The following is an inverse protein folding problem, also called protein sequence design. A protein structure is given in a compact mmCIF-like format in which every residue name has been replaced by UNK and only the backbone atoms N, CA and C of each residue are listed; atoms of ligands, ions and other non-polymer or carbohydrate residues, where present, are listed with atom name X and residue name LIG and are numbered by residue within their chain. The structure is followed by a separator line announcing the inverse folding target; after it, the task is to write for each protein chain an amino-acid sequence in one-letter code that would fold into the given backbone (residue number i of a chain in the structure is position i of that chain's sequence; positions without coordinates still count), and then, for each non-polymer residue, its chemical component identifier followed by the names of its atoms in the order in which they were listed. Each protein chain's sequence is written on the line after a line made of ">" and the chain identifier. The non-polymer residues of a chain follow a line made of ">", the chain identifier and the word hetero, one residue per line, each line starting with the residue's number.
data_IF_760289231056
#
_entry.id   IF_760289231056
#
_cell.length_a   1.000
_cell.length_b   1.000
_cell.length_c   1.000
_cell.angle_alpha   90.00
_cell.angle_beta   90.00
_cell.angle_gamma   90.00
#
_symmetry.space_group_name_H-M   'P 1'
#
loop_
_entity.id
_entity.type
_entity.pdbx_description
1 polymer ?
#
# COMPACT_ATOMS: atom_id res chain seq x y z
N UNK A 1 -12.81 31.85 15.39
CA UNK A 1 -11.80 33.24 15.76
C UNK A 1 -10.57 32.37 15.00
N UNK A 2 -10.58 32.89 13.50
CA UNK A 2 -9.58 32.32 12.54
C UNK A 2 -8.31 33.43 12.40
N UNK A 3 -8.26 34.49 13.28
CA UNK A 3 -7.21 35.04 13.26
C UNK A 3 -5.97 34.94 14.19
N UNK A 4 -5.90 34.10 14.92
CA UNK A 4 -4.66 33.84 15.73
C UNK A 4 -3.66 32.56 15.06
N UNK A 5 -4.15 32.44 14.33
CA UNK A 5 -3.23 31.14 13.08
C UNK A 5 -2.23 31.39 12.20
N UNK A 6 -2.42 32.98 11.53
CA UNK A 6 -1.75 33.77 10.79
C UNK A 6 -0.69 34.39 11.21
N UNK A 7 -0.85 34.82 12.56
CA UNK A 7 0.01 35.42 13.60
C UNK A 7 1.35 34.92 13.79
N UNK A 8 1.06 33.36 14.49
CA UNK A 8 2.08 32.53 14.94
C UNK A 8 2.88 31.95 13.54
N UNK A 9 2.31 32.17 12.44
CA UNK A 9 3.17 31.88 10.93
C UNK A 9 4.65 32.83 10.66
N UNK A 10 4.33 33.53 11.81
CA UNK A 10 5.25 34.35 10.73
C UNK A 10 6.98 34.63 12.33
N UNK A 11 6.67 33.74 13.16
CA UNK A 11 7.63 33.69 14.04
C UNK A 11 8.57 32.30 13.61
N UNK A 12 9.89 32.32 13.56
CA UNK A 12 10.70 31.19 13.56
C UNK A 12 10.45 30.29 14.14
N UNK A 13 10.34 28.68 14.01
CA UNK A 13 10.11 27.81 14.58
C UNK A 13 8.59 27.82 15.26
N UNK A 14 7.96 28.32 14.93
CA UNK A 14 6.40 28.71 15.74
C UNK A 14 5.76 26.90 15.97
N UNK A 15 6.31 25.92 15.01
CA UNK A 15 6.12 24.72 14.97
C UNK A 15 6.55 23.66 16.19
N UNK A 16 7.79 24.17 16.84
CA UNK A 16 8.80 23.48 17.84
C UNK A 16 7.96 23.65 19.42
N UNK A 17 7.38 24.42 19.36
CA UNK A 17 6.85 24.18 20.54
C UNK A 17 5.12 23.60 21.22
N UNK A 18 4.63 23.64 19.58
CA UNK A 18 3.76 21.86 19.43
C UNK A 18 4.01 20.95 19.29
N UNK A 19 5.61 20.12 19.01
CA UNK A 19 6.30 19.46 19.08
C UNK A 19 6.36 18.77 20.70
N UNK A 20 7.21 19.76 20.76
CA UNK A 20 7.49 20.08 22.48
C UNK A 20 6.53 19.27 23.29
N UNK A 21 5.60 20.40 23.43
CA UNK A 21 4.57 19.82 24.21
C UNK A 21 4.02 18.23 23.55
N UNK A 22 3.75 17.90 22.33
CA UNK A 22 3.38 16.48 22.10
C UNK A 22 4.48 15.07 22.82
N UNK A 23 5.61 16.13 22.86
CA UNK A 23 6.86 15.08 23.35
C UNK A 23 6.03 15.09 24.73
N UNK A 24 6.08 15.94 25.59
CA UNK A 24 5.97 15.94 27.26
C UNK A 24 4.64 15.52 27.71
N UNK A 25 3.13 14.84 26.60
CA UNK A 25 2.56 14.79 26.51
C UNK A 25 2.99 13.14 26.81
N UNK A 26 3.78 12.51 26.57
CA UNK A 26 4.21 11.44 25.53
C UNK A 26 3.75 10.67 24.50
N UNK A 27 2.97 12.15 23.79
CA UNK A 27 2.45 11.59 22.31
C UNK A 27 3.61 11.30 21.39
N UNK A 28 4.48 10.87 21.78
CA UNK A 28 5.93 11.27 20.77
C UNK A 28 5.32 10.19 19.30
N UNK A 29 4.33 9.17 19.35
CA UNK A 29 4.07 8.62 18.01
C UNK A 29 3.39 10.30 17.24
N UNK A 30 2.71 10.93 17.24
CA UNK A 30 2.18 11.95 16.69
C UNK A 30 2.92 13.51 16.37
N UNK A 31 4.38 13.70 17.19
CA UNK A 31 5.12 14.32 17.34
C UNK A 31 5.78 14.30 15.96
N UNK A 32 6.44 12.98 15.53
CA UNK A 32 7.03 11.90 14.74
C UNK A 32 5.97 12.32 13.58
N UNK A 33 5.03 12.35 13.51
CA UNK A 33 4.04 12.07 12.41
C UNK A 33 3.98 13.59 11.77
N UNK A 34 3.92 15.27 12.64
CA UNK A 34 3.93 16.18 12.46
C UNK A 34 5.46 16.48 11.80
N UNK A 35 6.33 16.16 12.65
CA UNK A 35 7.69 16.29 11.68
C UNK A 35 7.64 15.72 10.63
N UNK A 36 7.15 15.10 10.35
CA UNK A 36 7.20 14.26 8.89
C UNK A 36 6.47 15.36 7.64
N UNK A 37 5.28 15.25 8.34
CA UNK A 37 4.50 16.52 7.68
C UNK A 37 5.02 17.72 7.17
N UNK A 38 6.09 18.31 8.43
CA UNK A 38 6.54 19.42 7.72
C UNK A 38 8.31 18.66 7.08
N UNK A 39 8.53 18.28 6.87
CA UNK A 39 9.16 17.80 6.26
C UNK A 39 8.70 17.46 4.77
N UNK A 40 7.64 17.31 4.49
CA UNK A 40 7.12 16.40 3.06
C UNK A 40 6.40 18.26 2.84
N UNK A 41 6.41 19.11 3.50
CA UNK A 41 5.46 20.70 2.93
C UNK A 41 6.77 21.09 2.78
N UNK A 42 8.06 20.61 2.88
CA UNK A 42 9.48 21.69 2.94
C UNK A 42 9.66 22.84 3.86
N UNK A 43 8.95 22.81 4.88
CA UNK A 43 8.88 23.81 6.04
C UNK A 43 9.99 23.67 6.95
N UNK A 44 10.74 24.56 6.67
CA UNK A 44 11.92 25.25 8.15
C UNK A 44 13.19 23.57 8.22
N UNK A 45 12.86 23.14 6.54
CA UNK A 45 13.48 21.91 6.36
C UNK A 45 14.31 21.22 7.03
N UNK A 46 15.64 22.19 7.41
CA UNK A 46 16.74 21.68 7.95
C UNK A 46 16.54 21.37 9.58
N UNK A 47 15.84 22.41 10.51
CA UNK A 47 15.60 22.37 11.39
C UNK A 47 14.66 21.64 11.46
N UNK A 48 13.67 21.29 11.15
CA UNK A 48 12.95 20.09 11.24
C UNK A 48 13.40 18.69 10.98
N UNK A 49 14.45 18.80 10.10
CA UNK A 49 15.15 17.32 10.38
C UNK A 49 15.82 17.36 11.88
N UNK A 50 17.11 18.35 12.27
CA UNK A 50 17.76 17.95 12.69
C UNK A 50 16.41 17.58 14.31
N UNK A 51 15.67 18.15 14.68
CA UNK A 51 14.40 18.16 15.50
C UNK A 51 14.32 16.52 15.68
N UNK A 52 13.51 15.83 14.50
CA UNK A 52 13.20 14.86 14.04
C UNK A 52 14.13 13.76 14.66
N UNK A 53 15.88 13.85 14.34
CA UNK A 53 17.20 13.25 14.14
C UNK A 53 17.27 12.93 15.81
N UNK A 54 17.53 14.35 16.44
CA UNK A 54 17.57 14.77 17.67
C UNK A 54 16.20 13.91 18.68
N UNK A 55 15.19 13.70 18.54
CA UNK A 55 13.82 12.78 19.03
C UNK A 55 14.40 11.75 18.88
N UNK A 56 14.84 11.26 17.97
CA UNK A 56 14.44 9.66 17.25
C UNK A 56 15.85 9.26 17.61
N UNK A 57 16.86 10.07 18.35
CA UNK A 57 18.00 9.52 19.32
C UNK A 57 17.81 9.02 20.44
N UNK A 58 16.54 10.35 20.85
CA UNK A 58 16.47 10.32 22.57
C UNK A 58 15.30 8.90 22.73
N UNK A 59 14.97 8.40 21.74
CA UNK A 59 13.51 7.06 21.74
C UNK A 59 14.69 6.19 21.67
N UNK A 60 16.21 6.01 21.46
CA UNK A 60 17.03 4.70 20.87
C UNK A 60 16.63 4.06 19.68
N UNK A 61 15.99 5.17 18.75
CA UNK A 61 15.73 4.76 17.74
C UNK A 61 16.87 5.39 16.25
N UNK A 62 17.83 4.82 16.87
CA UNK A 62 19.24 5.86 16.16
C UNK A 62 19.52 5.19 14.64
N UNK A 63 18.77 3.88 14.35
CA UNK A 63 18.46 3.42 12.91
C UNK A 63 17.70 4.28 12.14
N UNK A 64 16.88 4.57 12.67
CA UNK A 64 15.61 5.85 12.10
C UNK A 64 16.16 7.00 11.78
N UNK A 65 17.42 7.24 12.72
CA UNK A 65 17.97 9.01 12.53
C UNK A 65 18.77 8.68 11.91
N UNK A 66 20.00 7.73 11.82
CA UNK A 66 20.39 7.12 10.43
C UNK A 66 20.24 7.72 8.97
N UNK A 67 18.82 6.80 8.61
CA UNK A 67 18.46 6.28 7.59
C UNK A 67 17.64 7.87 7.16
N UNK A 68 17.46 8.95 7.89
CA UNK A 68 16.94 10.29 7.57
C UNK A 68 17.69 11.25 6.83
N UNK A 69 19.16 11.07 7.65
CA UNK A 69 20.08 12.16 7.44
C UNK A 69 20.95 11.07 5.86
N UNK A 70 20.80 9.83 6.00
CA UNK A 70 21.67 9.64 4.65
C UNK A 70 20.53 10.10 3.86
N UNK A 71 19.25 9.99 3.82
CA UNK A 71 18.11 10.13 2.34
C UNK A 71 18.45 11.64 2.18
N UNK A 72 18.17 12.56 3.13
CA UNK A 72 18.12 13.89 2.89
C UNK A 72 19.58 14.36 1.97
N UNK A 73 20.66 13.89 2.59
CA UNK A 73 22.06 14.03 2.02
C UNK A 73 21.97 13.54 0.28
N UNK A 74 21.53 12.19 0.13
CA UNK A 74 20.94 11.84 -1.20
C UNK A 74 20.14 12.88 -2.19
N UNK A 75 18.91 13.28 -1.55
CA UNK A 75 18.13 14.33 -1.99
C UNK A 75 18.86 15.86 -2.14
N UNK A 76 19.42 16.57 -1.11
CA UNK A 76 20.27 17.64 -1.49
C UNK A 76 21.96 17.10 -1.23
N UNK A 77 22.32 16.10 -2.47
CA UNK A 77 23.79 16.03 -3.20
C UNK A 77 24.76 18.02 -3.13
N UNK A 78 26.00 17.79 -2.39
CA UNK A 78 26.24 18.92 -2.11
C UNK A 78 25.77 20.30 -1.06
N UNK A 79 25.24 19.82 -0.22
CA UNK A 79 24.37 20.72 1.03
C UNK A 79 25.55 20.63 1.75
N UNK A 80 26.37 21.43 2.42
CA UNK A 80 27.18 21.21 3.22
C UNK A 80 27.11 20.80 5.00
N UNK A 81 25.90 21.08 5.12
CA UNK A 81 25.04 21.35 6.22
C UNK A 81 24.76 19.56 6.28
N UNK A 82 24.00 19.00 5.52
CA UNK A 82 23.62 18.14 5.93
C UNK A 82 24.92 16.54 5.51
N UNK A 83 25.93 17.07 4.66
CA UNK A 83 26.87 16.08 4.28
C UNK A 83 27.90 16.16 5.73
N UNK A 84 28.00 17.58 6.97
CA UNK A 84 28.27 17.32 7.84
C UNK A 84 27.80 16.68 8.42
N UNK A 85 26.37 16.92 9.16
CA UNK A 85 25.49 15.90 9.93
C UNK A 85 25.72 14.65 9.41
N UNK A 86 25.80 14.04 8.17
CA UNK A 86 25.85 12.48 7.77
C UNK A 86 27.25 11.89 8.74
N UNK A 87 28.26 12.76 8.58
CA UNK A 87 29.70 12.19 8.56
C UNK A 87 29.77 12.18 10.11
N UNK A 88 29.09 13.42 10.96
CA UNK A 88 29.00 13.21 12.64
C UNK A 88 28.14 12.09 12.92
N UNK A 89 26.94 11.98 12.07
CA UNK A 89 26.31 10.59 12.27
C UNK A 89 26.96 9.44 12.21
N UNK A 90 27.96 9.14 11.23
CA UNK A 90 28.58 7.74 10.67
C UNK A 90 30.04 7.89 11.73
N UNK A 91 30.22 8.76 12.52
CA UNK A 91 31.46 8.93 13.99
C UNK A 91 31.12 8.18 14.55
N UNK A 92 29.77 8.68 15.25
CA UNK A 92 28.63 8.21 16.32
C UNK A 92 28.73 7.05 16.47
N UNK A 93 28.55 7.13 15.03
CA UNK A 93 27.57 4.96 14.72
C UNK A 93 27.98 4.38 14.12
N UNK A 94 29.38 4.13 13.84
CA UNK A 94 30.05 3.58 13.24
C UNK A 94 29.97 2.14 12.67
N UNK A 95 29.88 1.99 11.71
CA UNK A 95 29.72 0.64 10.44
C UNK A 95 29.57 -0.86 11.49
N UNK A 96 30.43 -0.66 12.57
CA UNK A 96 30.28 -1.92 13.33
C UNK A 96 28.89 -2.13 14.26
N UNK A 97 27.72 -1.41 14.15
CA UNK A 97 26.56 -1.80 14.36
C UNK A 97 25.72 -2.49 13.42
N UNK A 98 26.30 -2.23 12.12
CA UNK A 98 26.21 -3.29 11.11
C UNK A 98 26.66 -4.12 10.62
N UNK A 99 26.64 -5.52 11.20
CA UNK A 99 27.52 -6.69 10.96
C UNK A 99 27.63 -7.05 9.85
N UNK A 100 29.22 -6.84 9.78
CA UNK A 100 30.02 -7.34 8.41
C UNK A 100 29.37 -8.78 7.65
N UNK A 101 28.36 -8.32 6.62
CA UNK A 101 28.24 -9.73 5.54
C UNK A 101 27.06 -9.92 5.58
N UNK A 102 26.21 -9.06 6.33
CA UNK A 102 24.54 -8.69 5.95
C UNK A 102 24.62 -8.14 4.73
N UNK A 103 23.90 -7.70 3.91
CA UNK A 103 23.34 -6.85 2.42
C UNK A 103 23.43 -5.51 3.09
N UNK A 104 23.60 -4.69 3.05
CA UNK A 104 23.20 -3.29 3.41
C UNK A 104 22.15 -3.12 3.30
N UNK A 105 21.22 -3.16 4.21
CA UNK A 105 19.67 -3.06 4.14
C UNK A 105 19.75 -1.39 3.11
N UNK A 106 18.86 -1.76 1.88
CA UNK A 106 19.17 -0.69 1.44
C UNK A 106 17.84 0.47 2.20
N UNK A 107 18.57 1.33 2.27
CA UNK A 107 18.23 2.12 3.62
C UNK A 107 17.40 3.61 3.13
N UNK A 108 17.47 3.47 1.82
CA UNK A 108 16.29 3.86 0.77
C UNK A 108 15.23 3.33 1.28
N UNK A 109 14.88 1.82 0.48
CA UNK A 109 13.67 1.22 0.57
C UNK A 109 13.44 0.95 1.65
N UNK A 110 14.10 0.97 2.99
CA UNK A 110 13.45 1.02 4.70
C UNK A 110 13.21 2.31 5.03
N UNK A 111 13.78 3.42 4.30
CA UNK A 111 13.16 4.60 4.87
C UNK A 111 11.69 4.92 3.53
N UNK A 112 11.70 4.73 2.77
CA UNK A 112 10.21 4.41 1.24
C UNK A 112 9.17 3.84 2.37
N UNK A 113 9.70 2.71 2.62
CA UNK A 113 8.63 1.81 3.49
C UNK A 113 8.55 2.34 4.90
N UNK A 114 9.28 3.37 5.36
CA UNK A 114 8.68 3.98 6.90
C UNK A 114 7.52 5.17 6.21
N UNK A 115 8.26 5.82 5.18
CA UNK A 115 6.91 6.90 5.29
C UNK A 115 6.19 6.69 4.23
N UNK A 116 5.83 5.16 3.89
CA UNK A 116 4.41 4.46 3.29
C UNK A 116 3.93 3.70 4.47
N UNK A 117 3.33 4.89 5.45
CA UNK A 117 2.76 4.27 7.21
C UNK A 117 1.34 4.20 6.41
N UNK A 118 1.15 2.87 6.07
CA UNK A 118 -0.21 2.53 5.99
C UNK A 118 -0.36 1.31 6.78
N UNK A 119 -0.74 1.45 8.22
CA UNK A 119 -0.80 0.76 9.52
C UNK A 119 -1.68 -0.49 9.27
N UNK A 120 -2.71 -0.47 8.51
CA UNK A 120 -3.97 -1.17 8.21
C UNK A 120 -3.42 -2.15 7.13
N UNK A 121 -2.32 -2.34 6.44
CA UNK A 121 -1.94 -2.94 5.47
C UNK A 121 -0.65 -3.63 6.12
N UNK A 122 -0.65 -5.30 6.04
CA UNK A 122 0.57 -5.58 6.62
C UNK A 122 1.03 -6.04 5.20
N UNK A 123 2.60 -6.27 5.71
CA UNK A 123 3.70 -6.50 4.26
C UNK A 123 3.53 -5.46 3.05
N UNK A 124 3.60 -6.07 1.90
CA UNK A 124 3.45 -5.19 0.33
C UNK A 124 4.61 -4.14 0.64
N UNK A 125 5.68 -4.11 0.87
CA UNK A 125 6.44 -3.00 1.01
C UNK A 125 6.59 -1.99 -0.18
N UNK A 126 7.33 -3.03 -1.22
CA UNK A 126 7.18 -2.46 -3.10
C UNK A 126 6.12 -2.26 -3.29
N UNK A 127 4.61 -2.75 -3.17
CA UNK A 127 3.37 -2.19 -3.69
C UNK A 127 3.04 -0.73 -3.09
N UNK A 128 3.55 -0.79 -1.19
CA UNK A 128 3.09 0.55 -0.70
C UNK A 128 3.80 1.52 -1.50
N UNK A 129 5.54 1.26 -2.06
CA UNK A 129 6.28 2.51 -2.43
C UNK A 129 5.83 2.98 -3.74
N UNK A 130 5.51 1.49 -4.50
CA UNK A 130 5.08 2.00 -5.36
C UNK A 130 3.97 2.89 -5.61
N UNK A 131 2.46 2.58 -5.17
CA UNK A 131 1.27 3.20 -5.11
C UNK A 131 1.89 4.47 -4.72
N UNK A 132 3.48 5.13 -3.45
CA UNK A 132 3.19 6.44 -2.85
C UNK A 132 3.90 7.24 -3.95
N UNK A 133 4.58 6.34 -4.77
CA UNK A 133 5.89 7.23 -5.86
C UNK A 133 5.30 7.94 -6.88
N UNK A 134 4.04 6.95 -7.68
CA UNK A 134 3.55 7.21 -9.11
C UNK A 134 1.60 7.50 -8.70
N UNK A 135 1.07 6.88 -7.18
CA UNK A 135 -0.54 7.27 -6.89
C UNK A 135 -0.34 8.64 -5.93
N UNK A 136 0.10 8.66 -5.19
CA UNK A 136 0.02 9.62 -3.93
C UNK A 136 0.56 10.61 -3.84
N UNK A 137 1.95 10.86 -4.28
CA UNK A 137 2.47 11.91 -4.83
C UNK A 137 1.92 12.81 -5.94
N UNK A 138 2.18 12.11 -6.81
CA UNK A 138 1.45 12.92 -8.28
C UNK A 138 0.02 13.89 -8.07
N UNK A 139 -0.86 12.98 -6.76
CA UNK A 139 -1.86 13.84 -6.74
C UNK A 139 -1.84 14.64 -5.62
N UNK A 140 -0.82 14.41 -4.66
CA UNK A 140 -1.07 15.29 -3.41
C UNK A 140 -0.46 16.81 -4.04
N UNK A 141 0.60 16.48 -5.22
CA UNK A 141 2.00 17.48 -5.96
C UNK A 141 1.17 17.94 -6.80
N UNK A 142 -0.42 17.85 -7.16
CA UNK A 142 -0.40 18.00 -8.79
C UNK A 142 0.38 19.24 -9.58
N UNK A 143 0.00 20.41 -9.06
CA UNK A 143 0.88 21.54 -9.44
C UNK A 143 2.03 21.55 -10.00
N UNK A 144 2.80 20.65 -9.10
CA UNK A 144 4.31 20.44 -9.10
C UNK A 144 4.56 19.33 -10.41
N UNK A 145 3.97 18.11 -10.55
CA UNK A 145 3.67 16.82 -11.73
C UNK A 145 3.63 17.80 -13.31
N UNK A 146 2.27 18.75 -12.83
CA UNK A 146 1.72 19.52 -14.17
C UNK A 146 2.90 20.44 -14.60
N UNK A 147 4.16 21.31 -13.80
CA UNK A 147 4.73 21.90 -14.57
C UNK A 147 6.30 21.21 -15.18
N UNK A 148 6.53 20.05 -14.49
CA UNK A 148 7.34 19.20 -15.58
C UNK A 148 6.53 18.18 -16.42
N UNK A 149 5.23 18.93 -16.54
CA UNK A 149 4.36 17.57 -18.05
C UNK A 149 4.37 16.54 -17.67
N UNK A 150 4.24 16.31 -16.51
CA UNK A 150 3.95 14.42 -16.29
C UNK A 150 2.96 14.25 -15.57
N UNK A 151 1.79 13.46 -16.64
CA UNK A 151 0.24 13.20 -16.18
C UNK A 151 0.27 12.42 -15.15
N UNK A 152 -1.28 13.02 -14.59
CA UNK A 152 -1.35 12.39 -13.10
C UNK A 152 -2.26 10.65 -13.76
N UNK A 153 -2.20 9.60 -12.79
CA UNK A 153 -2.28 8.87 -13.20
C UNK A 153 -4.28 8.84 -13.58
N UNK A 154 -4.45 8.31 -14.56
CA UNK A 154 -6.02 8.23 -14.71
C UNK A 154 -6.81 6.49 -14.18
N UNK A 155 -5.72 5.21 -14.59
CA UNK A 155 -6.51 4.23 -13.79
C UNK A 155 -5.07 3.36 -13.41
N UNK A 156 -5.04 2.61 -12.12
CA UNK A 156 -4.43 1.61 -11.54
C UNK A 156 -5.21 -0.25 -11.93
N UNK A 157 -4.17 -0.83 -12.25
CA UNK A 157 -5.01 -2.23 -12.31
C UNK A 157 -4.16 -2.73 -11.21
N UNK A 158 -4.78 -3.60 -10.15
CA UNK A 158 -3.99 -4.59 -9.59
C UNK A 158 -4.69 -6.07 -9.86
N UNK A 159 -3.35 -6.65 -10.33
CA UNK A 159 -3.25 -7.85 -11.03
C UNK A 159 -2.84 -8.80 -10.19
N UNK A 160 -3.07 -10.80 -9.93
CA UNK A 160 -2.30 -11.37 -9.95
C UNK A 160 -3.51 -12.18 -8.83
N UNK A 161 -2.91 -13.41 -7.50
CA UNK A 161 -3.95 -14.64 -7.18
C UNK A 161 -5.12 -13.99 -6.77
N UNK A 162 -5.96 -14.75 -6.52
CA UNK A 162 -7.81 -14.45 -5.20
C UNK A 162 -6.69 -14.45 -3.95
N UNK A 163 -7.41 -13.76 -3.52
CA UNK A 163 -7.50 -13.90 -1.92
C UNK A 163 -6.23 -13.26 -1.20
N UNK A 164 -5.51 -12.48 -2.32
CA UNK A 164 -4.16 -11.72 -1.60
C UNK A 164 -4.40 -10.02 -1.42
N UNK A 165 -5.63 -9.82 -0.94
CA UNK A 165 -6.00 -8.27 -0.67
C UNK A 165 -5.94 -7.92 -1.89
N UNK A 166 -6.44 -8.02 -3.07
CA UNK A 166 -6.18 -6.33 -3.96
C UNK A 166 -7.25 -5.72 -3.93
N UNK A 167 -8.58 -6.09 -3.25
CA UNK A 167 -9.92 -5.24 -2.71
C UNK A 167 -9.53 -4.30 -1.40
N UNK A 168 -8.76 -4.95 -0.66
CA UNK A 168 -8.69 -4.48 0.45
C UNK A 168 -7.61 -3.18 0.26
N UNK A 169 -6.95 -3.48 -0.22
CA UNK A 169 -5.29 -2.60 -1.08
C UNK A 169 -5.90 -0.94 -1.92
N UNK A 170 -6.54 -1.96 -2.41
CA UNK A 170 -7.86 -0.14 -2.90
C UNK A 170 -8.55 0.42 -1.92
N UNK A 171 -9.16 0.07 -1.41
CA UNK A 171 -10.17 0.63 -0.08
C UNK A 171 -8.80 1.57 0.49
N UNK A 172 -7.79 0.91 0.93
CA UNK A 172 -6.85 1.72 1.91
C UNK A 172 -6.68 2.59 0.87
N UNK A 173 -5.75 2.66 -0.27
CA UNK A 173 -5.40 3.67 -1.11
C UNK A 173 -6.54 4.51 -1.09
N UNK A 174 -7.70 4.41 -1.43
CA UNK A 174 -8.80 5.39 -1.21
C UNK A 174 -8.72 6.38 -0.04
N UNK A 175 -8.55 5.76 0.85
CA UNK A 175 -8.56 6.77 2.58
C UNK A 175 -7.31 6.98 2.41
N UNK A 176 -6.08 7.05 1.83
CA UNK A 176 -4.53 7.35 1.95
C UNK A 176 -4.68 8.24 1.00
N UNK A 177 -5.40 8.55 0.09
CA UNK A 177 -5.55 10.03 -1.07
C UNK A 177 -6.13 10.93 -0.71
N UNK A 178 -7.58 10.75 0.01
CA UNK A 178 -8.03 11.09 0.51
C UNK A 178 -9.77 11.07 -0.35
N UNK A 179 -9.82 10.11 -1.16
CA UNK A 179 -10.96 9.92 -2.09
C UNK A 179 -11.98 8.91 -1.80
N UNK A 180 -13.08 9.38 -2.09
CA UNK A 180 -14.28 8.46 -1.87
C UNK A 180 -14.61 7.25 -2.31
N UNK A 181 -14.20 6.13 -1.77
CA UNK A 181 -14.68 5.08 -2.21
C UNK A 181 -15.70 4.81 -2.91
N UNK A 182 -15.34 4.28 -3.87
CA UNK A 182 -16.73 4.16 -4.99
C UNK A 182 -16.84 2.00 -5.61
N UNK A 183 -17.41 1.42 -4.67
CA UNK A 183 -17.20 0.12 -6.01
C UNK A 183 -18.44 -0.06 -6.51
N UNK A 184 -17.94 -0.27 -7.87
CA UNK A 184 -18.79 -0.54 -9.06
C UNK A 184 -19.27 -2.00 -9.40
N UNK A 185 -20.36 -2.57 -9.57
CA UNK A 185 -20.62 -4.12 -9.32
C UNK A 185 -21.02 -4.06 -10.92
N UNK A 186 -20.77 -5.05 -11.50
CA UNK A 186 -20.47 -5.87 -12.84
C UNK A 186 -22.07 -5.31 -13.06
N UNK A 187 -22.97 -5.45 -12.48
CA UNK A 187 -24.49 -5.19 -12.32
C UNK A 187 -24.67 -3.79 -12.95
N UNK A 188 -23.96 -2.98 -12.41
CA UNK A 188 -24.52 -1.60 -12.59
C UNK A 188 -24.26 -1.15 -13.83
N UNK A 189 -23.03 -1.82 -14.52
CA UNK A 189 -22.27 -1.72 -15.68
C UNK A 189 -23.55 -2.13 -17.23
N UNK A 190 -23.04 -3.86 -16.80
CA UNK A 190 -23.75 -4.86 -17.28
C UNK A 190 -25.24 -4.71 -17.65
N UNK A 191 -26.36 -4.03 -18.86
CA UNK A 191 -27.53 -4.92 -18.82
C UNK A 191 -27.56 -5.80 -20.45
N UNK A 192 -28.98 -7.15 -20.09
CA UNK A 192 -29.01 -7.66 -20.81
C UNK A 192 -29.74 -6.80 -22.51
N UNK A 193 -30.09 -5.34 -22.13
CA UNK A 193 -30.77 -4.80 -23.19
C UNK A 193 -29.62 -4.12 -23.64
N UNK A 194 -29.76 -3.87 -25.43
CA UNK A 194 -28.89 -2.98 -25.89
C UNK A 194 -28.96 -1.63 -25.97
N UNK A 195 -27.67 -0.64 -26.16
CA UNK A 195 -27.59 0.46 -25.17
C UNK A 195 -28.09 1.09 -24.23
N UNK A 196 -28.19 0.12 -23.21
CA UNK A 196 -28.80 0.58 -21.76
C UNK A 196 -27.02 0.75 -21.35
N UNK A 197 -26.44 -0.31 -21.33
CA UNK A 197 -24.87 0.25 -20.36
C UNK A 197 -24.26 0.69 -21.06
N UNK A 198 -23.99 1.67 -22.26
CA UNK A 198 -23.49 2.45 -22.75
C UNK A 198 -23.95 3.76 -21.60
N UNK A 199 -25.67 3.67 -21.21
CA UNK A 199 -26.06 4.56 -20.71
C UNK A 199 -25.61 4.97 -18.90
N UNK A 200 -25.44 2.84 -18.78
CA UNK A 200 -25.54 3.04 -16.75
C UNK A 200 -23.50 3.15 -16.71
N UNK A 201 -23.09 2.85 -17.96
CA UNK A 201 -21.38 3.63 -17.47
C UNK A 201 -21.48 4.90 -17.69
N UNK A 202 -21.26 5.65 -18.45
CA UNK A 202 -21.72 7.16 -18.43
C UNK A 202 -22.60 8.01 -17.45
N UNK A 203 -23.46 7.75 -16.55
CA UNK A 203 -24.09 7.17 -14.86
C UNK A 203 -23.33 7.41 -14.09
N UNK A 204 -22.22 6.52 -14.02
CA UNK A 204 -21.58 5.88 -12.99
C UNK A 204 -20.58 6.97 -12.79
N UNK A 205 -19.99 6.97 -13.81
CA UNK A 205 -18.56 8.06 -13.98
C UNK A 205 -18.83 9.73 -13.22
N UNK A 206 -20.51 10.15 -14.17
CA UNK A 206 -21.04 11.22 -13.82
C UNK A 206 -21.50 11.68 -12.44
N UNK A 207 -21.80 10.51 -11.92
CA UNK A 207 -22.19 10.51 -10.25
C UNK A 207 -21.04 10.58 -9.47
N UNK A 208 -20.20 10.09 -10.21
CA UNK A 208 -18.75 10.08 -9.32
C UNK A 208 -18.03 10.92 -9.26
N UNK A 209 -18.37 12.18 -10.75
CA UNK A 209 -17.44 13.07 -10.61
C UNK A 209 -18.31 14.22 -10.10
N UNK A 210 -19.54 14.04 -9.66
CA UNK A 210 -20.35 15.15 -9.20
C UNK A 210 -20.10 15.01 -7.75
N UNK A 211 -19.89 14.28 -6.81
CA UNK A 211 -19.72 13.72 -5.76
C UNK A 211 -18.24 14.13 -4.87
N UNK A 212 -17.26 14.93 -5.68
CA UNK A 212 -15.89 15.32 -5.27
C UNK A 212 -15.28 13.92 -5.48
N UNK A 213 -13.73 14.53 -5.06
CA UNK A 213 -12.79 13.03 -5.53
C UNK A 213 -13.00 11.43 -4.78
N UNK A 214 -13.19 10.99 -6.55
CA UNK A 214 -13.87 9.89 -5.73
C UNK A 214 -12.47 8.52 -6.55
N UNK A 215 -12.18 7.37 -5.85
CA UNK A 215 -11.69 6.10 -6.18
C UNK A 215 -13.05 5.64 -6.94
N UNK A 216 -13.19 5.10 -8.09
CA UNK A 216 -13.96 4.19 -8.96
C UNK A 216 -13.14 2.89 -8.87
N UNK A 217 -14.08 1.84 -7.89
CA UNK A 217 -13.33 0.38 -7.92
C UNK A 217 -14.52 -0.44 -8.96
N UNK A 218 -13.61 -0.96 -9.70
CA UNK A 218 -14.26 -2.19 -10.52
C UNK A 218 -13.13 -3.96 -9.75
N UNK A 219 -14.01 -4.67 -9.38
CA UNK A 219 -13.83 -5.93 -9.20
C UNK A 219 -13.70 -6.62 -10.70
N UNK A 220 -12.79 -7.78 -10.59
CA UNK A 220 -12.86 -8.92 -11.59
C UNK A 220 -12.58 -8.13 -13.01
N UNK A 221 -12.21 -7.21 -13.28
CA UNK A 221 -11.92 -6.52 -14.85
C UNK A 221 -12.45 -7.69 -15.72
N UNK A 222 -11.62 -8.76 -15.67
CA UNK A 222 -11.57 -9.78 -16.48
C UNK A 222 -12.89 -10.37 -17.03
N UNK A 223 -13.86 -10.01 -16.13
CA UNK A 223 -15.21 -10.49 -16.06
C UNK A 223 -16.08 -9.60 -16.98
N UNK A 224 -15.71 -8.52 -17.39
CA UNK A 224 -16.19 -7.58 -18.26
C UNK A 224 -15.47 -7.13 -19.37
N UNK A 225 -14.27 -7.23 -19.67
CA UNK A 225 -13.23 -7.61 -20.55
C UNK A 225 -12.65 -8.41 -20.82
N UNK A 226 -13.14 -9.74 -21.52
CA UNK A 226 -12.22 -10.58 -21.63
C UNK A 226 -11.77 -10.31 -23.35
N UNK A 227 -10.91 -11.27 -23.68
CA UNK A 227 -10.24 -11.78 -25.18
C UNK A 227 -11.30 -11.34 -26.39
N UNK A 228 -11.03 -10.59 -26.82
CA UNK A 228 -12.13 -10.67 -28.21
C UNK A 228 -12.15 -12.20 -29.00
N UNK A 229 -11.00 -12.92 -28.98
CA UNK A 229 -10.79 -14.34 -29.62
C UNK A 229 -11.15 -15.40 -29.28
N UNK A 230 -11.39 -15.15 -27.64
CA UNK A 230 -12.20 -16.34 -26.57
C UNK A 230 -13.56 -16.59 -26.78
N UNK A 231 -14.13 -17.33 -27.66
CA UNK A 231 -15.88 -18.10 -27.50
C UNK A 231 -16.84 -16.69 -27.75
N UNK A 232 -17.26 -16.40 -28.37
CA UNK A 232 -18.89 -15.82 -28.98
C UNK A 232 -19.37 -14.75 -28.31
N UNK A 233 -18.52 -14.06 -27.89
CA UNK A 233 -18.95 -12.86 -27.13
C UNK A 233 -19.58 -11.63 -28.32
N UNK A 234 -20.63 -11.82 -28.07
CA UNK A 234 -21.85 -10.88 -29.57
C UNK A 234 -21.00 -9.40 -29.50
N UNK A 235 -21.45 -8.57 -30.60
CA UNK A 235 -21.02 -7.36 -30.64
C UNK A 235 -21.00 -6.71 -29.48
N UNK A 236 -22.13 -6.63 -29.19
CA UNK A 236 -22.46 -5.95 -27.39
C UNK A 236 -21.64 -5.21 -26.82
N UNK A 237 -21.02 -6.49 -26.32
CA UNK A 237 -19.82 -6.41 -25.37
C UNK A 237 -18.44 -5.40 -25.59
N UNK A 238 -18.35 -5.38 -27.02
CA UNK A 238 -17.20 -4.52 -27.50
C UNK A 238 -18.04 -3.09 -27.34
N UNK A 239 -19.05 -2.89 -27.56
CA UNK A 239 -19.53 -1.03 -26.82
C UNK A 239 -19.45 -1.00 -25.78
N UNK A 240 -19.72 -1.93 -24.64
CA UNK A 240 -19.55 -2.10 -22.94
C UNK A 240 -18.13 -1.13 -23.40
N UNK A 241 -16.98 -2.41 -23.14
CA UNK A 241 -16.09 -2.18 -23.06
C UNK A 241 -15.30 -0.84 -23.64
N UNK A 242 -15.81 -0.22 -24.55
CA UNK A 242 -15.35 0.80 -25.69
C UNK A 242 -15.92 1.82 -24.62
N UNK A 243 -17.14 2.18 -24.19
CA UNK A 243 -17.55 3.14 -24.01
C UNK A 243 -16.95 3.22 -22.36
N UNK A 244 -16.34 2.24 -21.84
CA UNK A 244 -15.99 2.70 -20.04
C UNK A 244 -14.79 3.29 -20.48
N UNK A 245 -13.71 2.17 -21.29
CA UNK A 245 -12.48 2.88 -21.81
C UNK A 245 -12.11 4.44 -22.39
N UNK A 246 -13.80 5.16 -23.18
CA UNK A 246 -13.70 6.13 -23.64
C UNK A 246 -14.22 7.29 -22.47
N UNK A 247 -14.64 6.62 -20.89
CA UNK A 247 -15.00 7.45 -19.75
C UNK A 247 -13.53 7.42 -18.95
N UNK A 248 -12.67 6.61 -19.39
CA UNK A 248 -11.60 6.81 -18.31
C UNK A 248 -10.87 7.31 -19.00
N UNK A 249 -10.58 8.32 -20.14
CA UNK A 249 -9.74 9.47 -20.74
C UNK A 249 -10.14 10.37 -19.58
N UNK A 250 -8.85 10.93 -19.52
CA UNK A 250 -8.99 12.68 -18.40
C UNK A 250 -9.56 12.08 -17.38
N UNK A 251 -9.72 11.05 -16.56
CA UNK A 251 -10.48 10.50 -14.97
C UNK A 251 -9.94 11.36 -14.22
N UNK A 252 -7.83 12.11 -14.33
CA UNK A 252 -7.40 12.21 -13.06
C UNK A 252 -8.06 13.90 -13.09
N UNK A 253 -8.34 14.67 -14.52
CA UNK A 253 -8.35 16.16 -14.52
C UNK A 253 -9.84 16.21 -13.99
N UNK A 254 -10.82 15.50 -13.93
CA UNK A 254 -12.15 15.38 -13.09
C UNK A 254 -11.74 14.18 -11.64
N UNK A 255 -11.10 14.77 -11.24
CA UNK A 255 -10.92 14.04 -9.73
C UNK A 255 -11.07 12.86 -9.77
N UNK A 256 -10.90 11.72 -10.56
CA UNK A 256 -11.19 10.39 -10.55
C UNK A 256 -10.60 9.27 -10.33
N UNK A 257 -9.93 8.73 -9.71
CA UNK A 257 -9.26 7.70 -10.03
C UNK A 257 -10.06 6.21 -10.48
N UNK A 258 -9.37 5.83 -11.41
CA UNK A 258 -10.32 4.35 -11.52
C UNK A 258 -9.42 3.25 -11.25
N UNK A 259 -9.82 2.75 -10.21
CA UNK A 259 -9.03 1.18 -9.94
C UNK A 259 -9.75 -0.15 -10.33
N UNK A 260 -8.95 -0.68 -10.87
CA UNK A 260 -9.72 -2.08 -11.35
C UNK A 260 -8.73 -3.51 -10.60
N UNK A 261 -9.35 -4.31 -10.50
CA UNK A 261 -8.42 -5.60 -10.49
C UNK A 261 -8.69 -6.84 -11.65
N UNK A 262 -7.82 -7.68 -11.42
CA UNK A 262 -7.71 -8.68 -12.27
C UNK A 262 -7.09 -9.94 -11.81
N UNK A 263 -7.42 -11.39 -12.20
CA UNK A 263 -6.63 -12.14 -11.59
C UNK A 263 -5.32 -12.50 -12.81
N UNK A 264 -5.17 -12.12 -13.77
CA UNK A 264 -4.38 -12.22 -14.82
C UNK A 264 -4.45 -10.57 -15.77
N UNK A 265 -3.12 -10.81 -16.49
CA UNK A 265 -3.22 -9.83 -17.31
C UNK A 265 -3.75 -10.11 -19.04
N UNK A 266 -3.45 -11.43 -19.32
CA UNK A 266 -3.03 -12.13 -20.32
C UNK A 266 -4.86 -12.28 -20.68
N UNK A 267 -5.67 -12.52 -19.87
CA UNK A 267 -7.28 -12.02 -19.91
C UNK A 267 -7.64 -10.96 -20.56
N UNK A 268 -7.22 -9.90 -20.83
CA UNK A 268 -7.73 -8.56 -20.42
C UNK A 268 -7.22 -8.32 -21.91
N UNK A 269 -8.27 -7.72 -22.82
CA UNK A 269 -8.44 -6.90 -24.27
C UNK A 269 -6.80 -6.10 -23.81
N UNK A 270 -5.83 -6.12 -24.81
CA UNK A 270 -4.90 -5.28 -25.01
C UNK A 270 -5.43 -3.33 -24.95
N UNK A 271 -6.65 -3.28 -25.28
CA UNK A 271 -6.44 -1.77 -25.53
C UNK A 271 -6.80 -1.21 -24.01
N UNK A 272 -6.90 -2.12 -22.97
CA UNK A 272 -7.40 -1.87 -21.73
C UNK A 272 -6.10 -1.18 -21.31
N UNK A 273 -4.81 -1.85 -21.59
CA UNK A 273 -3.52 -1.78 -21.21
C UNK A 273 -2.54 -0.66 -22.00
N UNK A 274 -3.33 -0.10 -23.02
CA UNK A 274 -2.80 1.16 -23.49
C UNK A 274 -3.01 2.49 -22.38
N UNK A 275 -1.36 3.32 -22.75
CA UNK A 275 -1.42 4.64 -22.16
C UNK A 275 -2.80 5.82 -21.73
N UNK A 276 -2.80 6.31 -21.25
CA UNK A 276 -4.17 7.04 -20.60
C UNK A 276 -4.67 6.26 -20.25
N UNK A 277 -4.93 5.05 -19.78
CA UNK A 277 -6.14 4.00 -19.38
C UNK A 277 -5.43 3.52 -17.73
N UNK A 278 -5.34 2.05 -17.91
CA UNK A 278 -4.81 1.75 -16.44
C UNK A 278 -2.88 2.06 -16.58
N UNK A 279 -2.62 3.74 -16.26
CA UNK A 279 -1.24 3.64 -16.74
C UNK A 279 -0.72 3.12 -15.65
N UNK A 280 -0.71 2.49 -14.85
CA UNK A 280 -0.24 1.74 -13.01
C UNK A 280 -0.39 0.62 -12.98
N UNK A 281 0.18 -0.61 -13.58
CA UNK A 281 -0.01 -2.04 -13.09
C UNK A 281 0.56 -2.44 -11.81
N UNK A 282 0.02 -3.12 -11.24
CA UNK A 282 0.59 -3.89 -10.03
C UNK A 282 0.63 -4.62 -9.62
N UNK A 283 1.89 -5.88 -9.06
CA UNK A 283 1.14 -7.19 -9.22
C UNK A 283 0.85 -7.47 -7.48
N UNK A 284 -0.16 -8.20 -6.99
CA UNK A 284 -0.41 -8.31 -5.80
C UNK A 284 -0.64 -9.72 -5.72
N UNK A 285 1.14 -10.22 -4.98
CA UNK A 285 1.29 -11.74 -5.11
C UNK A 285 0.73 -12.21 -3.20
N UNK A 286 0.73 -13.43 -3.37
CA UNK A 286 1.17 -13.50 -1.50
C UNK A 286 1.70 -13.08 -0.46
N UNK A 287 1.90 -12.85 0.28
CA UNK A 287 2.33 -12.24 1.30
C UNK A 287 3.91 -13.00 1.76
N UNK A 288 4.54 -12.27 1.70
CA UNK A 288 5.91 -12.67 2.27
C UNK A 288 5.42 -12.62 3.77
N UNK A 289 6.95 -13.19 4.29
CA UNK A 289 7.20 -13.74 5.89
C UNK A 289 6.84 -13.00 6.58
N UNK A 290 7.42 -11.43 6.40
CA UNK A 290 7.01 -10.63 7.33
C UNK A 290 5.73 -10.07 7.00
N UNK A 291 5.05 -10.01 6.07
CA UNK A 291 3.69 -10.28 5.47
C UNK A 291 2.41 -11.37 6.73
N UNK A 292 2.84 -12.42 6.28
CA UNK A 292 2.59 -13.35 7.04
C UNK A 292 2.55 -13.37 8.16
N UNK A 293 3.05 -13.08 9.25
CA UNK A 293 4.07 -13.11 10.52
C UNK A 293 3.15 -11.66 11.06
N UNK A 294 2.51 -10.39 10.23
CA UNK A 294 1.90 -9.17 10.80
C UNK A 294 0.49 -9.64 10.64
N UNK A 295 -0.05 -10.71 9.49
CA UNK A 295 -1.32 -11.12 9.19
C UNK A 295 -1.72 -12.21 9.96
N UNK A 296 -0.50 -13.27 10.81
CA UNK A 296 -1.47 -14.09 11.96
C UNK A 296 -1.72 -13.35 13.18
N UNK A 297 -0.65 -12.06 13.37
CA UNK A 297 -1.38 -11.30 14.69
C UNK A 297 -2.15 -10.49 14.38
N UNK A 298 -2.56 -9.75 13.50
CA UNK A 298 -3.54 -9.21 12.70
C UNK A 298 -5.06 -9.98 13.10
N UNK A 299 -5.27 -11.51 12.52
CA UNK A 299 -6.21 -11.73 12.47
C UNK A 299 -6.66 -12.46 14.25
N UNK A 300 -5.61 -12.65 14.92
CA UNK A 300 -5.17 -13.12 16.15
C UNK A 300 -5.70 -12.29 17.61
N UNK A 301 -5.40 -10.64 16.86
CA UNK A 301 -5.39 -9.88 17.97
C UNK A 301 -6.96 -9.58 18.73
N UNK A 302 -8.30 -9.34 18.10
CA UNK A 302 -9.20 -9.68 18.58
C UNK A 302 -9.68 -10.92 19.05
N UNK A 303 -9.12 -11.86 19.40
CA UNK A 303 -9.61 -12.99 19.65
C UNK A 303 -8.89 -14.07 20.81
N UNK A 304 -9.69 -14.68 22.15
CA UNK A 304 -8.53 -15.05 22.75
C UNK A 304 -7.45 -15.85 23.07
N UNK A 305 -6.31 -15.54 22.93
CA UNK A 305 -5.56 -16.51 22.20
C UNK A 305 -3.98 -16.56 23.43
N UNK A 306 -3.23 -17.28 23.42
CA UNK A 306 -2.28 -18.06 24.48
C UNK A 306 -1.06 -16.77 24.09
N UNK A 307 -0.28 -16.47 24.93
CA UNK A 307 0.83 -15.67 24.76
C UNK A 307 1.83 -16.73 24.17
N UNK A 308 1.65 -17.97 24.28
CA UNK A 308 2.88 -18.66 23.94
C UNK A 308 2.32 -19.68 22.76
N UNK A 309 2.08 -18.51 21.47
CA UNK A 309 2.29 -19.24 20.50
C UNK A 309 3.41 -18.74 19.76
N UNK A 310 3.70 -19.73 19.14
CA UNK A 310 5.23 -19.62 18.57
C UNK A 310 4.79 -19.29 17.27
N UNK A 311 4.38 -17.97 16.89
CA UNK A 311 4.32 -17.35 15.23
C UNK A 311 4.94 -17.64 13.96
N UNK A 312 6.70 -18.06 14.63
CA UNK A 312 7.51 -18.65 13.76
C UNK A 312 7.18 -19.58 12.93
N UNK A 313 7.18 -20.38 13.99
CA UNK A 313 6.62 -22.10 13.26
C UNK A 313 5.47 -22.11 12.36
N UNK A 314 4.18 -21.26 12.63
CA UNK A 314 2.67 -20.88 12.07
C UNK A 314 3.54 -20.37 10.59
N UNK A 315 4.65 -19.07 10.70
CA UNK A 315 5.10 -18.23 9.49
C UNK A 315 5.60 -19.29 8.43
N UNK A 316 6.28 -20.48 9.00
CA UNK A 316 7.24 -21.54 8.26
C UNK A 316 6.31 -22.50 7.44
N UNK A 317 5.32 -22.68 7.97
CA UNK A 317 4.07 -23.71 7.72
C UNK A 317 3.08 -22.91 6.53
N UNK A 318 2.96 -21.52 6.87
CA UNK A 318 2.45 -21.05 6.06
C UNK A 318 2.72 -20.28 4.45
N UNK A 319 4.29 -20.88 4.39
CA UNK A 319 4.98 -20.83 3.13
C UNK A 319 3.67 -20.34 1.82
N UNK A 320 3.36 -19.54 1.09
CA UNK A 320 2.53 -19.89 -0.47
C UNK A 320 0.90 -19.71 -0.18
N UNK A 321 0.54 -19.54 1.06
CA UNK A 321 -1.01 -19.39 1.78
C UNK A 321 -0.87 -17.69 1.08
N UNK A 322 -2.45 -17.40 0.58
CA UNK A 322 -3.03 -16.00 0.76
C UNK A 322 -3.65 -15.39 2.07
N UNK A 323 -3.65 -14.17 2.10
CA UNK A 323 -4.51 -13.40 3.18
C UNK A 323 -5.22 -14.28 3.15
N UNK A 324 -6.25 -14.76 2.66
CA UNK A 324 -7.94 -15.28 2.72
C UNK A 324 -7.38 -16.49 3.40
N UNK A 325 -6.20 -17.75 2.90
CA UNK A 325 -6.11 -18.76 3.95
C UNK A 325 -5.32 -18.24 5.08
N UNK A 326 -4.29 -17.25 5.27
CA UNK A 326 -4.23 -17.18 6.66
C UNK A 326 -5.56 -16.87 7.54
N UNK A 327 -6.77 -15.85 7.10
CA UNK A 327 -7.66 -16.00 7.48
C UNK A 327 -8.55 -16.44 7.68
N UNK A 328 -8.45 -17.74 6.72
CA UNK A 328 -8.98 -18.81 7.57
C UNK A 328 -8.62 -19.71 8.14
N UNK A 329 -7.32 -19.81 8.56
CA UNK A 329 -6.51 -20.68 9.03
C UNK A 329 -6.94 -19.93 10.81
N UNK A 330 -6.82 -18.60 11.45
CA UNK A 330 -7.17 -18.19 12.10
C UNK A 330 -8.36 -18.52 12.83
N UNK A 331 -9.33 -18.48 11.43
CA UNK A 331 -11.46 -18.75 11.56
C UNK A 331 -11.57 -20.69 12.51
N UNK A 332 -10.38 -21.02 11.67
CA UNK A 332 -10.90 -22.58 12.19
C UNK A 332 -10.31 -22.94 13.27
N UNK A 333 -8.97 -22.24 13.51
CA UNK A 333 -8.06 -22.63 14.91
C UNK A 333 -9.61 -21.65 16.28
N UNK A 334 -9.91 -20.84 15.78
CA UNK A 334 -11.22 -20.47 16.58
C UNK A 334 -11.95 -21.24 17.05
N UNK A 335 -12.53 -22.06 15.91
CA UNK A 335 -13.62 -22.78 16.16
C UNK A 335 -13.39 -23.91 16.70
N UNK A 336 -12.16 -24.67 16.33
CA UNK A 336 -11.25 -25.60 17.25
C UNK A 336 -11.71 -25.62 18.96
N UNK A 337 -11.04 -24.08 19.15
CA UNK A 337 -10.63 -24.04 20.43
C UNK A 337 -12.23 -23.64 21.17
N UNK A 338 -13.26 -22.81 20.20
CA UNK A 338 -14.38 -23.21 20.79
C UNK A 338 -15.05 -24.45 20.85
N UNK A 339 -15.27 -25.54 20.14
CA UNK A 339 -15.81 -26.50 20.17
C UNK A 339 -15.13 -27.20 21.08
N UNK A 340 -13.75 -27.24 21.54
CA UNK A 340 -13.06 -27.65 22.86
C UNK A 340 -13.54 -26.97 24.32
N UNK A 341 -13.90 -26.07 24.18
CA UNK A 341 -14.51 -25.46 24.99
C UNK A 341 -13.55 -24.49 26.08
N UNK A 342 -12.57 -24.56 24.85
CA UNK A 342 -10.88 -24.09 25.34
C UNK A 342 -11.39 -22.34 25.71
N UNK A 343 -10.47 -21.87 27.29
CA UNK A 343 -10.51 -20.23 27.60
C UNK A 343 -10.18 -19.27 26.25
N UNK A 344 -9.20 -19.74 25.51
CA UNK A 344 -8.30 -19.23 24.35
C UNK A 344 -7.77 -20.36 23.03
N UNK A 345 -6.83 -19.35 22.13
CA UNK A 345 -6.65 -20.17 21.05
C UNK A 345 -4.94 -20.48 21.52
N UNK A 346 -4.70 -21.55 21.29
CA UNK A 346 -3.38 -22.38 21.84
C UNK A 346 -2.77 -23.04 20.59
N UNK A 347 -1.70 -22.78 20.27
CA UNK A 347 -0.44 -23.29 19.48
C UNK A 347 -0.89 -24.36 18.41
N UNK A 348 -1.24 -25.78 19.64
CA UNK A 348 -2.46 -26.74 19.42
C UNK A 348 -3.56 -26.71 18.24
N UNK A 349 -4.26 -25.75 18.67
CA UNK A 349 -5.67 -25.42 17.77
C UNK A 349 -4.94 -24.55 16.34
N UNK A 350 -3.88 -24.21 16.18
CA UNK A 350 -3.78 -23.26 15.28
C UNK A 350 -2.94 -24.58 14.04
N UNK A 351 -1.99 -25.80 14.71
CA UNK A 351 -1.47 -26.65 14.26
C UNK A 351 -2.48 -27.66 13.73
N UNK A 352 -3.77 -27.77 14.55
CA UNK A 352 -4.69 -28.51 14.17
C UNK A 352 -5.52 -27.76 12.83
N UNK A 353 -5.85 -26.86 12.88
CA UNK A 353 -6.28 -25.92 11.57
C UNK A 353 -5.58 -25.50 10.56
N UNK A 354 -3.68 -26.19 10.56
CA UNK A 354 -3.22 -25.86 9.67
C UNK A 354 -2.96 -27.29 8.49
N UNK A 355 -3.66 -28.26 9.33
CA UNK A 355 -3.91 -29.75 8.86
C UNK A 355 -5.41 -29.86 7.90
N UNK A 356 -6.56 -28.82 8.18
CA UNK A 356 -7.83 -28.95 7.71
C UNK A 356 -8.02 -27.54 6.87
N UNK A 357 -6.83 -26.55 6.65
CA UNK A 357 -6.75 -25.55 5.63
C UNK A 357 -5.55 -25.21 4.95
N UNK A 358 -5.89 -26.29 3.62
CA UNK A 358 -4.63 -26.40 2.87
C UNK A 358 -4.82 -24.66 2.27
N UNK A 359 -2.99 -24.32 1.57
CA UNK A 359 -3.00 -23.23 1.08
C UNK A 359 -3.74 -23.68 -0.52
N UNK A 360 -4.29 -22.29 -0.93
CA UNK A 360 -5.67 -22.02 -2.24
C UNK A 360 -4.31 -21.92 -3.02
N UNK A 361 -3.10 -21.29 -2.99
CA UNK A 361 -3.05 -21.32 -4.02
C UNK A 361 -1.52 -22.46 -4.59
N UNK A 362 -1.72 -22.14 -5.62
CA UNK A 362 -0.66 -23.54 -6.43
C UNK A 362 0.72 -23.55 -5.95
N UNK A 363 1.47 -24.56 -5.42
CA UNK A 363 2.90 -24.21 -4.76
C UNK A 363 3.81 -23.85 -6.37
N UNK A 364 4.50 -23.15 -6.38
CA UNK A 364 5.28 -22.84 -6.92
C UNK A 364 6.26 -24.07 -6.85
N UNK A 365 6.56 -24.64 -7.58
CA UNK A 365 7.48 -25.71 -8.04
C UNK A 365 8.89 -25.25 -8.06
N UNK A 366 9.75 -25.82 -7.02
CA UNK A 366 10.54 -25.31 -7.05
C UNK A 366 11.59 -25.48 -8.57
N UNK A 367 11.67 -24.62 -9.53
CA UNK A 367 12.93 -25.57 -10.36
C UNK A 367 13.38 -26.45 -10.22
N UNK A 368 12.98 -27.79 -10.54
CA UNK A 368 14.17 -28.77 -10.52
C UNK A 368 15.39 -28.53 -11.15
N UNK A 369 16.65 -28.62 -10.03
CA UNK A 369 18.05 -28.00 -10.77
C UNK A 369 18.44 -28.56 -11.61
N UNK A 370 18.63 -28.37 -13.23
CA UNK A 370 19.41 -29.62 -14.37
C UNK A 370 20.46 -29.53 -13.87
N UNK A 371 20.42 -30.84 -13.39
CA UNK A 371 21.81 -31.40 -13.48
C UNK A 371 22.32 -31.71 -14.56
N UNK A 372 23.49 -30.39 -15.04
CA UNK A 372 24.24 -30.30 -16.13
C UNK A 372 25.32 -31.16 -15.58
N UNK A 373 24.87 -32.67 -16.40
CA UNK A 373 25.90 -33.75 -16.59
C UNK A 373 26.88 -33.57 -17.44
N UNK A 374 27.95 -33.44 -17.34
CA UNK A 374 29.51 -33.39 -17.76
C UNK A 374 29.29 -35.08 -18.82
#
# INVERSE_FOLDING_TARGET
>A
MPDNVDRERQEPFWWAAHVNELVQDGKTARAIRLLNRFLDLGLDRDYVLLYKVQLLQKLGRVKEAIAWVCLEAELRPGDPKILSLKDEFMNLYPYSLFEPGRPTPDLLAAFRAMNTDWPDVAGMQEIKIQLHNDVILPLRHREKFKRFKVGLPNGILFYGPPGCGKTYLAEKLAGKIGYRFCPVETSDIGSPYIHETSLKVSRVFKEAETNGPTLLYVDELDSLVTDRDSLGTGPYRVEEVNEFLKQMNNCSERNLLVVATCNSLERLDSAVLRPGRFDIKVFVGPPDEAARHDLLRYFLHDRPHSEAIDFDVLVSQTEGYSNADIRRLADEAAKVAALEDASAITQKHLLCALEAVPSSLPRKDKPKSERIGF
#
